data_IF_740215795689
#
_entry.id   IF_740215795689
#
_cell.length_a   1.000
_cell.length_b   1.000
_cell.length_c   1.000
_cell.angle_alpha   90.00
_cell.angle_beta   90.00
_cell.angle_gamma   90.00
#
_symmetry.space_group_name_H-M   'P 1'
#
loop_
_entity.id
_entity.type
_entity.pdbx_description
1 polymer ?
#
# COMPACT_ATOMS: atom_id res chain seq x y z
N UNK A 1 31.11 -53.28 -3.60
CA UNK A 1 30.16 -52.89 -3.32
C UNK A 1 29.73 -51.24 -2.50
N UNK A 2 30.90 -50.74 -2.36
CA UNK A 2 31.22 -49.41 -1.75
C UNK A 2 31.02 -47.95 -2.02
N UNK A 3 31.24 -48.08 -4.00
CA UNK A 3 31.28 -47.08 -4.93
C UNK A 3 29.94 -46.82 -4.77
N UNK A 4 28.52 -47.30 -4.62
CA UNK A 4 27.40 -46.75 -4.90
C UNK A 4 26.49 -46.17 -4.12
N UNK A 5 27.18 -46.44 -3.05
CA UNK A 5 26.26 -45.58 -1.60
C UNK A 5 26.99 -44.04 -1.48
N UNK A 6 28.42 -44.15 -2.17
CA UNK A 6 29.10 -43.00 -2.01
C UNK A 6 28.42 -42.00 -2.83
N UNK A 7 28.01 -42.22 -4.43
CA UNK A 7 27.93 -41.75 -5.34
C UNK A 7 26.05 -41.16 -5.11
N UNK A 8 25.79 -41.93 -4.17
CA UNK A 8 24.13 -41.41 -3.92
C UNK A 8 23.99 -40.28 -2.79
N UNK A 9 25.13 -40.19 -2.32
CA UNK A 9 24.93 -39.43 -1.01
C UNK A 9 25.60 -38.29 -1.47
N UNK A 10 26.62 -38.25 -1.94
CA UNK A 10 27.00 -36.88 -3.22
C UNK A 10 25.95 -36.09 -3.61
N UNK A 11 25.02 -36.96 -4.71
CA UNK A 11 23.66 -36.55 -5.50
C UNK A 11 22.64 -36.04 -4.47
N UNK A 12 22.90 -36.76 -3.21
CA UNK A 12 21.34 -36.39 -2.90
C UNK A 12 21.70 -34.44 -2.25
N UNK A 13 23.17 -34.38 -1.55
CA UNK A 13 23.87 -33.43 -0.92
C UNK A 13 23.82 -31.63 -2.45
N UNK A 14 24.03 -32.53 -3.30
CA UNK A 14 24.13 -31.53 -4.58
C UNK A 14 22.51 -31.33 -4.73
N UNK A 15 21.39 -31.79 -4.69
CA UNK A 15 20.18 -31.64 -4.81
C UNK A 15 19.42 -30.90 -3.65
N UNK A 16 20.40 -31.11 -2.51
CA UNK A 16 19.53 -29.95 -1.56
C UNK A 16 20.24 -28.96 -1.54
N UNK A 17 21.46 -28.68 -2.23
CA UNK A 17 22.62 -27.70 -2.09
C UNK A 17 21.88 -26.88 -3.68
N UNK A 18 20.79 -27.33 -4.27
CA UNK A 18 20.34 -26.73 -4.90
C UNK A 18 18.55 -25.85 -4.96
N UNK A 19 18.00 -27.08 -4.14
CA UNK A 19 16.77 -26.51 -2.99
C UNK A 19 17.33 -25.27 -2.10
N UNK A 20 18.02 -25.48 -1.84
CA UNK A 20 18.71 -24.29 -0.68
C UNK A 20 18.79 -23.21 -1.40
N UNK A 21 18.88 -22.94 -2.53
CA UNK A 21 18.91 -21.71 -3.36
C UNK A 21 17.52 -20.89 -3.75
N UNK A 22 16.61 -22.05 -3.45
CA UNK A 22 15.00 -21.60 -4.33
C UNK A 22 14.49 -20.80 -2.92
N UNK A 23 14.49 -19.17 -3.52
CA UNK A 23 13.50 -18.55 -2.63
C UNK A 23 11.82 -18.87 -2.77
N UNK A 24 11.53 -18.95 -1.41
CA UNK A 24 10.30 -19.61 -1.41
C UNK A 24 9.38 -19.09 -1.24
N UNK A 25 9.74 -17.20 -0.90
CA UNK A 25 8.91 -16.53 0.12
C UNK A 25 8.87 -15.10 -0.73
N UNK A 26 8.09 -14.01 -0.77
CA UNK A 26 8.74 -12.98 -0.91
C UNK A 26 8.82 -12.20 0.57
N UNK A 27 10.47 -11.57 0.36
CA UNK A 27 10.55 -11.02 1.83
C UNK A 27 11.28 -9.28 1.83
N UNK A 28 10.90 -8.69 2.39
CA UNK A 28 12.10 -7.14 2.51
C UNK A 28 13.08 -7.66 3.54
N UNK A 29 14.34 -6.24 3.46
CA UNK A 29 15.17 -6.40 4.66
C UNK A 29 14.54 -5.71 5.72
N UNK A 30 15.23 -5.57 6.35
CA UNK A 30 14.64 -4.63 7.83
C UNK A 30 14.72 -3.12 6.76
N UNK A 31 13.25 -2.32 7.39
CA UNK A 31 13.13 -1.13 6.44
C UNK A 31 14.22 0.40 6.90
N UNK A 32 14.52 1.03 5.94
CA UNK A 32 15.33 2.11 6.12
C UNK A 32 15.15 3.08 6.53
N UNK A 33 13.73 3.37 6.73
CA UNK A 33 13.30 4.18 7.75
C UNK A 33 12.39 3.50 9.05
N UNK A 34 11.92 4.10 9.94
CA UNK A 34 10.89 3.67 11.29
C UNK A 34 9.87 3.86 10.75
N UNK A 35 9.27 3.22 11.40
CA UNK A 35 7.59 2.81 11.72
C UNK A 35 7.47 3.51 13.18
N UNK A 36 5.64 3.99 12.66
CA UNK A 36 4.83 4.45 13.67
C UNK A 36 5.30 4.40 15.18
N UNK A 37 5.94 3.23 15.66
CA UNK A 37 6.16 2.74 16.75
C UNK A 37 8.16 3.15 17.09
N UNK A 38 8.52 3.55 16.13
CA UNK A 38 10.05 4.01 15.93
C UNK A 38 10.89 2.78 15.98
N UNK A 39 10.73 1.47 15.75
CA UNK A 39 11.16 0.29 15.11
C UNK A 39 11.55 0.46 13.59
N UNK A 40 12.40 -0.58 13.33
CA UNK A 40 12.95 -0.64 11.76
C UNK A 40 12.07 -2.26 11.64
N UNK A 41 11.58 -1.88 10.56
CA UNK A 41 10.81 -3.64 10.41
C UNK A 41 11.11 -4.92 8.89
N UNK A 42 11.05 -5.65 9.14
CA UNK A 42 11.30 -6.10 7.65
C UNK A 42 9.81 -7.15 7.70
N UNK A 43 9.70 -7.37 6.18
CA UNK A 43 8.02 -8.41 6.19
C UNK A 43 8.45 -9.62 5.56
N UNK A 44 7.72 -10.57 5.59
CA UNK A 44 7.13 -11.73 4.34
C UNK A 44 6.15 -11.79 4.28
N UNK A 45 5.48 -11.67 3.50
CA UNK A 45 4.42 -11.64 2.40
C UNK A 45 4.00 -12.69 0.87
N UNK A 46 2.37 -12.27 0.87
CA UNK A 46 1.93 -13.09 0.16
C UNK A 46 2.47 -13.09 -1.30
N UNK A 47 2.36 -13.91 -2.27
CA UNK A 47 2.62 -14.15 -3.48
C UNK A 47 1.57 -13.71 -4.86
N UNK A 48 0.58 -13.43 -4.45
CA UNK A 48 -0.48 -12.50 -4.86
C UNK A 48 -0.83 -11.52 -4.10
N UNK A 49 -1.29 -10.13 -4.69
CA UNK A 49 -2.03 -9.03 -3.97
C UNK A 49 -3.44 -9.14 -3.85
N UNK A 50 -3.97 -8.91 -2.62
CA UNK A 50 -5.46 -8.64 -2.36
C UNK A 50 -5.92 -7.13 -3.04
N UNK A 51 -5.01 -6.28 -3.18
CA UNK A 51 -5.57 -4.98 -3.66
C UNK A 51 -4.07 -4.64 -4.89
N UNK A 52 -5.32 -4.14 -6.05
CA UNK A 52 -4.69 -3.15 -6.62
C UNK A 52 -5.33 -1.71 -6.55
N UNK A 53 -4.42 -0.62 -6.33
CA UNK A 53 -4.78 0.64 -6.11
C UNK A 53 -4.30 1.11 -7.72
N UNK A 54 -4.62 2.81 -7.90
CA UNK A 54 -3.83 3.43 -9.60
C UNK A 54 -2.37 2.75 -9.75
N UNK A 55 -1.79 3.62 -8.01
CA UNK A 55 0.17 3.11 -8.17
C UNK A 55 0.57 2.08 -7.36
N UNK A 56 -0.26 1.38 -6.86
CA UNK A 56 0.22 0.66 -5.69
C UNK A 56 -0.43 -1.00 -5.94
N UNK A 57 0.05 -1.95 -6.51
CA UNK A 57 0.24 -3.21 -6.40
C UNK A 57 -0.18 -3.51 -4.52
N UNK A 58 -1.06 -4.53 -3.89
CA UNK A 58 -0.89 -4.49 -2.65
C UNK A 58 -1.05 -5.71 -1.57
N UNK A 59 0.41 -6.40 -1.47
CA UNK A 59 0.57 -7.52 -0.44
C UNK A 59 -0.19 -7.48 0.92
N UNK A 60 -0.57 -8.30 1.12
CA UNK A 60 -0.71 -8.92 2.54
C UNK A 60 0.46 -9.64 3.26
N UNK A 61 0.69 -8.91 4.55
CA UNK A 61 1.97 -10.35 5.21
C UNK A 61 2.00 -9.85 6.50
N UNK A 62 3.16 -10.37 6.97
CA UNK A 62 3.68 -9.88 8.60
C UNK A 62 4.83 -9.49 9.03
N UNK A 63 5.28 -8.44 9.83
CA UNK A 63 6.17 -7.94 10.40
C UNK A 63 6.49 -8.42 11.44
N UNK A 64 8.06 -8.05 11.15
CA UNK A 64 9.35 -8.57 12.26
C UNK A 64 9.88 -7.89 12.47
N UNK A 65 10.32 -7.56 13.78
CA UNK A 65 11.48 -6.79 14.46
C UNK A 65 12.19 -7.47 15.25
N UNK A 66 13.98 -6.53 14.77
CA UNK A 66 15.05 -7.68 16.02
C UNK A 66 14.94 -7.79 17.14
N UNK A 67 13.81 -7.35 18.20
CA UNK A 67 13.73 -7.74 19.53
C UNK A 67 12.95 -8.84 19.59
N UNK A 68 11.95 -9.43 18.79
CA UNK A 68 11.37 -10.50 18.91
C UNK A 68 10.57 -11.00 17.51
N UNK A 69 10.30 -12.96 17.45
CA UNK A 69 10.02 -13.09 16.43
C UNK A 69 7.83 -12.94 16.64
N UNK A 70 7.56 -11.93 17.55
CA UNK A 70 5.75 -11.93 17.88
C UNK A 70 5.34 -11.11 18.05
N UNK A 71 5.59 -10.11 17.26
CA UNK A 71 4.32 -8.72 16.97
C UNK A 71 3.37 -9.23 15.91
N UNK A 72 4.06 -10.17 15.12
CA UNK A 72 3.43 -11.35 13.82
C UNK A 72 1.98 -9.84 13.38
N UNK A 73 2.26 -8.81 13.40
CA UNK A 73 1.27 -7.53 12.83
C UNK A 73 1.09 -8.08 11.61
N UNK A 74 -0.25 -8.06 11.14
CA UNK A 74 -0.45 -7.95 10.03
C UNK A 74 0.02 -6.42 9.00
N UNK A 75 0.42 -6.88 8.44
CA UNK A 75 1.31 -5.86 7.60
C UNK A 75 0.32 -5.41 5.77
N UNK A 76 0.71 -3.93 5.20
CA UNK A 76 0.44 -4.48 4.12
C UNK A 76 1.96 -4.16 2.85
N UNK A 77 2.25 -4.52 2.05
CA UNK A 77 3.67 -3.96 1.16
C UNK A 77 2.83 -3.65 -0.23
N UNK A 78 3.09 -2.43 0.07
CA UNK A 78 2.65 -2.00 -1.22
C UNK A 78 4.21 -1.41 -2.48
N UNK A 79 3.99 -1.61 -3.52
CA UNK A 79 5.02 -1.56 -4.86
C UNK A 79 4.57 -1.23 -6.18
N UNK A 80 4.92 -0.04 -6.86
CA UNK A 80 4.69 0.54 -7.66
C UNK A 80 3.95 -0.24 -8.93
N UNK A 81 2.89 -0.26 -9.60
CA UNK A 81 2.61 -1.12 -10.72
C UNK A 81 3.43 -0.71 -11.69
N UNK A 82 3.73 0.23 -12.08
CA UNK A 82 4.36 -0.09 -13.82
C UNK A 82 5.99 0.15 -13.84
N UNK A 83 6.72 0.64 -12.65
CA UNK A 83 8.05 0.65 -12.46
C UNK A 83 8.25 -0.14 -11.34
N UNK A 84 9.98 -0.31 -11.19
CA UNK A 84 10.58 -0.68 -9.69
C UNK A 84 10.69 0.51 -9.00
N UNK A 85 10.03 0.36 -7.60
CA UNK A 85 10.47 1.06 -6.86
C UNK A 85 12.01 1.30 -6.35
N UNK A 86 11.77 2.69 -6.13
CA UNK A 86 13.67 3.21 -5.71
C UNK A 86 12.92 4.30 -4.50
N UNK A 87 14.36 4.10 -3.63
CA UNK A 87 14.26 5.35 -2.62
C UNK A 87 13.40 6.44 -2.74
N UNK A 88 14.22 7.16 -3.93
CA UNK A 88 13.46 8.52 -4.23
C UNK A 88 12.23 8.80 -4.69
N UNK A 89 11.64 7.46 -5.51
CA UNK A 89 10.42 7.90 -6.23
C UNK A 89 9.25 7.29 -4.16
N UNK A 90 9.63 6.48 -4.25
CA UNK A 90 8.86 6.34 -2.56
C UNK A 90 9.33 7.40 -1.63
N UNK A 91 9.71 8.01 -1.38
CA UNK A 91 10.46 8.71 -0.08
C UNK A 91 9.45 9.42 0.28
N UNK A 92 8.72 10.37 -1.28
CA UNK A 92 6.98 11.15 -0.91
C UNK A 92 6.52 10.63 -0.04
N UNK A 93 6.44 9.32 -0.03
CA UNK A 93 5.08 8.54 0.29
C UNK A 93 5.12 8.89 2.30
N UNK A 94 6.52 8.68 2.34
CA UNK A 94 6.82 8.95 4.12
C UNK A 94 6.77 9.79 4.32
N UNK A 95 6.78 11.35 3.41
CA UNK A 95 6.89 12.43 3.76
C UNK A 95 5.36 13.33 3.97
N UNK A 96 4.61 12.49 2.76
CA UNK A 96 3.10 12.87 2.88
C UNK A 96 2.36 12.35 4.44
N UNK A 97 2.91 11.36 4.83
CA UNK A 97 1.96 10.84 6.13
C UNK A 97 2.67 11.65 7.21
N UNK A 98 4.19 11.55 7.10
CA UNK A 98 4.70 12.55 8.29
C UNK A 98 4.46 14.13 8.36
N UNK A 99 4.00 14.63 7.25
CA UNK A 99 3.38 15.71 7.26
C UNK A 99 1.82 15.52 7.99
N UNK A 100 1.33 14.42 7.17
CA UNK A 100 -0.41 14.79 7.77
C UNK A 100 -0.52 14.20 9.26
N UNK A 101 0.51 13.56 9.70
CA UNK A 101 0.44 13.42 11.46
C UNK A 101 0.38 14.24 11.79
N UNK A 102 1.59 15.05 11.69
CA UNK A 102 1.85 16.26 12.05
C UNK A 102 0.64 17.40 12.51
N UNK A 103 0.04 17.62 11.47
CA UNK A 103 -1.00 18.33 11.03
C UNK A 103 -2.55 18.00 11.80
N UNK A 104 -2.36 16.50 11.91
CA UNK A 104 -3.73 15.66 12.42
C UNK A 104 -3.34 16.10 14.34
N UNK A 105 -2.17 16.34 14.80
CA UNK A 105 -1.82 16.50 15.71
C UNK A 105 -2.38 17.90 16.40
N UNK A 106 -1.92 18.29 15.54
CA UNK A 106 -2.67 20.35 15.86
C UNK A 106 -4.32 20.63 15.58
N UNK A 107 -4.45 19.71 14.60
CA UNK A 107 -5.91 19.47 14.40
C UNK A 107 -6.69 19.07 15.49
N UNK A 108 -6.47 17.95 16.33
CA UNK A 108 -6.69 17.48 17.58
C UNK A 108 -6.67 18.17 19.14
N UNK A 109 -5.62 19.22 18.83
CA UNK A 109 -5.46 20.28 20.03
C UNK A 109 -6.44 21.45 19.53
N UNK A 110 -6.51 21.87 18.58
CA UNK A 110 -7.76 23.24 18.20
C UNK A 110 -9.32 22.02 18.17
N UNK A 111 -9.46 20.90 18.03
CA UNK A 111 -10.74 20.56 17.82
C UNK A 111 -10.44 19.21 18.91
N UNK A 112 -10.55 19.38 20.04
CA UNK A 112 -10.76 18.47 20.72
C UNK A 112 -11.60 17.48 21.45
N UNK A 113 -12.93 17.96 21.19
CA UNK A 113 -14.18 17.17 21.30
C UNK A 113 -14.65 16.79 20.09
N UNK A 114 -13.79 16.23 19.15
CA UNK A 114 -14.15 15.80 17.53
C UNK A 114 -13.50 14.31 17.31
N UNK A 115 -13.82 13.87 16.61
CA UNK A 115 -12.88 12.26 16.43
C UNK A 115 -11.43 12.13 16.28
N UNK A 116 -10.98 11.04 16.82
CA UNK A 116 -9.32 11.05 16.36
C UNK A 116 -8.97 10.16 15.04
N UNK A 117 -8.29 11.48 15.09
CA UNK A 117 -7.94 11.74 13.18
C UNK A 117 -6.16 10.64 13.30
N UNK A 118 -6.31 9.51 12.63
CA UNK A 118 -4.25 9.30 12.62
C UNK A 118 -4.28 8.73 11.69
N UNK A 119 -2.86 8.52 10.75
CA UNK A 119 -2.30 8.43 9.56
C UNK A 119 -1.59 7.21 9.95
N UNK A 120 -1.53 6.13 8.71
CA UNK A 120 -0.29 5.15 9.10
C UNK A 120 1.21 5.79 7.97
N UNK A 121 2.04 5.37 9.27
CA UNK A 121 3.16 5.64 8.83
C UNK A 121 3.69 4.77 7.88
N UNK A 122 3.72 4.47 6.90
CA UNK A 122 4.42 3.78 5.59
C UNK A 122 6.43 3.75 6.15
N UNK A 123 6.62 3.05 6.07
CA UNK A 123 8.31 2.42 6.29
C UNK A 123 8.95 1.57 5.09
N UNK A 124 9.70 2.81 4.38
CA UNK A 124 10.81 2.44 3.03
C UNK A 124 11.50 0.88 3.37
N UNK A 125 11.26 0.16 2.51
CA UNK A 125 12.14 -0.77 2.10
C UNK A 125 12.69 -1.81 1.27
N UNK A 126 13.79 -2.51 1.34
CA UNK A 126 14.67 -3.07 -0.32
C UNK A 126 14.03 -4.47 -0.06
N UNK A 127 13.46 -5.08 -0.92
CA UNK A 127 13.14 -6.50 -1.68
C UNK A 127 14.48 -7.30 -0.95
N UNK A 128 14.55 -8.20 -0.33
CA UNK A 128 15.50 -8.97 -0.14
C UNK A 128 15.34 -10.29 -0.58
N UNK A 129 13.73 -10.87 -0.73
CA UNK A 129 13.75 -12.46 -1.54
C UNK A 129 12.24 -11.99 -3.03
N UNK A 130 12.65 -12.34 -3.43
CA UNK A 130 11.46 -12.50 -4.38
C UNK A 130 11.53 -14.03 -4.85
N UNK A 131 10.09 -14.64 -4.89
CA UNK A 131 9.82 -16.03 -4.73
C UNK A 131 9.45 -16.14 -5.62
N UNK A 132 9.85 -17.76 -6.29
CA UNK A 132 9.77 -18.17 -7.95
C UNK A 132 8.21 -18.15 -7.96
N UNK A 133 7.57 -18.26 -6.95
CA UNK A 133 6.17 -18.72 -6.97
C UNK A 133 5.29 -17.77 -7.72
N UNK A 134 6.10 -16.13 -7.50
CA UNK A 134 5.16 -14.76 -8.24
C UNK A 134 4.63 -15.31 -9.29
N UNK A 135 5.57 -15.90 -10.46
CA UNK A 135 5.21 -15.74 -12.00
C UNK A 135 3.97 -17.15 -12.06
N UNK A 136 3.75 -18.15 -11.63
CA UNK A 136 2.78 -18.82 -11.89
C UNK A 136 1.27 -18.61 -11.09
N UNK A 137 1.33 -17.84 -9.93
CA UNK A 137 0.59 -16.96 -9.12
C UNK A 137 -0.17 -16.30 -9.93
N UNK A 138 0.80 -15.20 -10.43
CA UNK A 138 0.60 -14.19 -11.27
C UNK A 138 -0.63 -14.70 -12.51
N UNK A 139 -0.11 -15.94 -13.32
CA UNK A 139 -1.00 -16.43 -14.35
C UNK A 139 -2.60 -16.85 -14.09
N UNK A 140 -2.43 -17.26 -13.06
CA UNK A 140 -3.58 -18.14 -12.11
C UNK A 140 -4.15 -17.15 -11.58
N UNK A 141 -3.80 -16.14 -11.14
CA UNK A 141 -4.44 -15.15 -10.17
C UNK A 141 -4.49 -13.72 -11.52
N UNK A 142 -4.04 -13.53 -12.27
CA UNK A 142 -4.13 -12.31 -13.34
C UNK A 142 -4.23 -11.20 -12.69
N UNK A 143 -3.21 -10.69 -11.96
CA UNK A 143 -2.37 -9.40 -11.80
C UNK A 143 -1.17 -9.04 -12.68
N UNK A 144 -0.36 -7.98 -13.16
CA UNK A 144 0.30 -7.14 -14.26
C UNK A 144 1.92 -7.07 -12.92
N UNK A 145 1.75 -6.77 -12.19
CA UNK A 145 3.19 -6.89 -11.21
C UNK A 145 3.92 -7.59 -10.98
N UNK A 146 4.96 -7.43 -11.49
CA UNK A 146 6.42 -8.72 -11.60
C UNK A 146 7.44 -7.76 -10.13
N UNK A 147 7.33 -7.97 -9.05
CA UNK A 147 8.24 -8.11 -8.21
C UNK A 147 9.63 -8.21 -8.49
N UNK A 148 10.53 -7.51 -8.60
CA UNK A 148 12.26 -7.57 -8.84
C UNK A 148 13.17 -7.13 -7.20
N UNK A 149 13.92 -7.95 -8.00
CA UNK A 149 14.84 -7.98 -6.52
C UNK A 149 15.37 -6.58 -6.38
N UNK A 150 15.86 -6.39 -5.23
CA UNK A 150 16.30 -5.00 -4.88
C UNK A 150 14.91 -3.78 -5.14
N UNK A 151 14.25 -4.12 -5.57
CA UNK A 151 12.88 -2.87 -5.25
C UNK A 151 12.74 -2.79 -4.52
N UNK A 152 12.80 -1.02 -3.89
CA UNK A 152 11.97 -0.67 -2.88
C UNK A 152 10.71 -0.79 -2.99
N UNK A 153 10.08 -1.33 -1.92
CA UNK A 153 8.66 -1.30 -1.66
C UNK A 153 7.86 -0.16 0.08
N UNK A 154 7.07 0.00 -0.16
CA UNK A 154 6.52 0.81 1.08
C UNK A 154 5.65 -0.57 1.77
N UNK A 155 5.85 -0.61 3.46
CA UNK A 155 5.61 -1.19 4.43
C UNK A 155 4.76 -0.65 5.25
N UNK A 156 3.22 -0.72 5.79
CA UNK A 156 2.76 -0.12 7.01
C UNK A 156 2.02 -1.42 7.70
N UNK A 157 1.30 -0.65 8.66
CA UNK A 157 0.43 -2.11 9.45
C UNK A 157 -0.63 -1.86 8.74
N UNK A 158 -1.43 -3.29 8.64
CA UNK A 158 -2.76 -3.62 8.01
C UNK A 158 -3.97 -2.63 9.12
N UNK A 159 -3.95 -1.78 8.22
CA UNK A 159 -5.46 -1.06 8.90
C UNK A 159 -6.63 -2.16 9.07
N UNK A 160 -7.08 -2.68 9.50
CA UNK A 160 -8.33 -3.54 10.10
C UNK A 160 -9.59 -2.72 9.80
N UNK A 161 -10.46 -3.89 8.69
CA UNK A 161 -12.03 -3.24 8.60
C UNK A 161 -12.39 -2.54 7.72
N UNK A 162 -13.34 -1.96 7.16
CA UNK A 162 -14.24 -1.38 5.63
C UNK A 162 -13.29 -0.47 5.35
N UNK A 163 -12.48 -0.68 4.64
CA UNK A 163 -11.24 0.35 3.97
C UNK A 163 -12.41 0.88 3.16
N UNK A 164 -12.32 2.25 3.16
CA UNK A 164 -12.80 3.19 2.08
C UNK A 164 -11.87 4.73 1.94
N UNK A 165 -12.63 5.02 0.59
CA UNK A 165 -12.24 6.15 0.09
C UNK A 165 -13.14 7.10 0.37
N UNK A 166 -12.85 8.16 1.12
CA UNK A 166 -13.70 9.20 1.80
C UNK A 166 -13.81 10.58 0.63
N UNK A 167 -12.83 10.37 0.20
CA UNK A 167 -12.46 11.98 -0.30
C UNK A 167 -11.30 11.60 -1.23
N UNK A 168 -11.37 12.09 -2.78
CA UNK A 168 -9.97 11.51 -3.42
C UNK A 168 -9.11 12.72 -4.03
N UNK A 169 -8.25 12.80 -4.41
CA UNK A 169 -6.99 13.69 -4.63
C UNK A 169 -7.98 14.93 -5.37
N UNK A 170 -8.85 14.95 -6.05
CA UNK A 170 -9.51 16.32 -6.61
C UNK A 170 -10.50 16.42 -5.78
N UNK A 171 -10.62 16.17 -4.31
CA UNK A 171 -11.69 16.66 -3.32
C UNK A 171 -13.13 16.24 -3.68
N UNK A 172 -13.55 15.39 -4.29
CA UNK A 172 -14.38 15.09 -4.57
C UNK A 172 -15.09 13.91 -3.45
N UNK A 173 -16.01 14.52 -2.77
CA UNK A 173 -16.47 12.92 -1.96
C UNK A 173 -17.31 11.75 -2.04
N UNK A 174 -16.57 10.84 -1.63
CA UNK A 174 -17.16 9.27 -1.82
C UNK A 174 -17.99 9.09 -0.77
N UNK A 175 -17.72 9.43 0.41
CA UNK A 175 -18.69 9.63 1.42
C UNK A 175 -18.75 10.77 2.59
N UNK A 176 -19.53 10.54 2.63
CA UNK A 176 -20.38 12.41 3.71
C UNK A 176 -19.65 11.94 4.76
N UNK A 177 -18.84 12.91 5.05
CA UNK A 177 -18.30 12.86 6.59
C UNK A 177 -17.36 14.93 6.36
N UNK A 178 -18.31 15.48 7.43
CA UNK A 178 -17.92 16.62 7.33
C UNK A 178 -16.30 17.13 8.34
N UNK A 179 -16.42 16.27 9.22
CA UNK A 179 -14.86 15.88 9.83
C UNK A 179 -14.02 16.01 9.14
N UNK A 180 -14.11 15.15 7.74
CA UNK A 180 -12.81 14.77 7.51
C UNK A 180 -12.45 16.36 6.25
N UNK A 181 -14.18 16.63 5.71
CA UNK A 181 -14.04 18.01 4.83
C UNK A 181 -13.32 19.38 5.60
N UNK A 182 -13.54 19.60 7.28
CA UNK A 182 -13.14 19.97 8.03
C UNK A 182 -11.61 19.74 8.12
N UNK A 183 -11.10 18.60 7.89
CA UNK A 183 -9.31 18.71 8.66
C UNK A 183 -8.65 18.84 7.10
N UNK A 184 -9.76 18.62 5.59
CA UNK A 184 -9.04 18.83 3.99
C UNK A 184 -8.87 20.48 4.58
N UNK A 185 -9.80 21.04 4.69
CA UNK A 185 -9.56 22.67 4.67
C UNK A 185 -8.75 23.27 5.58
N UNK A 186 -8.95 22.84 7.07
CA UNK A 186 -7.72 22.95 8.01
C UNK A 186 -6.43 22.93 7.62
N UNK A 187 -5.80 21.74 6.79
CA UNK A 187 -4.65 21.74 6.18
C UNK A 187 -4.33 23.34 4.91
N UNK A 188 -5.08 23.52 3.90
CA UNK A 188 -4.23 24.90 3.51
C UNK A 188 -4.56 26.09 4.59
N UNK A 189 -5.63 26.09 5.62
CA UNK A 189 -5.62 27.26 6.77
C UNK A 189 -4.03 27.13 7.50
N UNK A 190 -4.19 26.17 7.94
CA UNK A 190 -2.75 26.33 8.72
C UNK A 190 -1.43 26.05 8.25
N UNK A 191 -1.32 25.95 6.43
CA UNK A 191 -0.42 25.66 5.72
C UNK A 191 -0.29 27.65 5.16
N UNK A 192 -1.02 28.09 5.84
CA UNK A 192 -1.28 29.80 5.35
C UNK A 192 -1.28 29.67 3.58
N UNK A 193 -1.67 28.60 3.32
CA UNK A 193 -2.42 28.10 1.87
C UNK A 193 -1.10 27.87 0.73
N UNK A 194 -0.11 27.21 1.43
CA UNK A 194 0.28 26.37 0.98
C UNK A 194 0.47 25.10 0.09
N UNK A 195 -0.29 24.54 1.01
CA UNK A 195 -0.29 23.24 0.84
C UNK A 195 -1.80 22.61 1.08
N UNK A 196 -2.73 21.30 0.10
CA UNK A 196 -3.80 20.80 1.24
C UNK A 196 -3.21 19.37 0.91
N UNK A 197 -4.19 18.99 2.13
CA UNK A 197 -3.92 17.39 2.08
C UNK A 197 -5.38 17.06 1.42
N UNK A 198 -5.22 15.83 0.78
CA UNK A 198 -6.42 15.48 0.12
C UNK A 198 -6.01 13.92 0.07
N UNK A 199 -6.85 13.06 -0.90
CA UNK A 199 -6.95 11.37 -1.08
C UNK A 199 -7.07 10.44 0.48
N UNK A 200 -7.98 11.54 1.45
CA UNK A 200 -8.54 10.65 2.60
C UNK A 200 -8.95 9.31 1.96
N UNK A 201 -8.27 8.43 2.38
CA UNK A 201 -8.83 6.66 2.72
C UNK A 201 -8.35 6.22 3.70
N UNK A 202 -9.04 4.86 3.86
CA UNK A 202 -8.88 4.28 5.58
C UNK A 202 -9.99 4.03 5.81
N UNK A 203 -10.29 3.80 7.22
CA UNK A 203 -11.31 2.97 7.90
C UNK A 203 -11.46 4.14 9.13
N UNK A 204 -12.86 3.88 9.37
CA UNK A 204 -13.37 4.76 10.53
C UNK A 204 -14.24 3.51 11.36
N UNK A 205 -13.98 4.00 12.56
CA UNK A 205 -14.44 3.16 13.87
C UNK A 205 -15.00 3.99 14.64
N UNK A 206 -16.39 3.95 15.13
CA UNK A 206 -16.65 4.96 16.20
C UNK A 206 -16.42 6.29 16.56
N UNK A 207 -14.89 6.65 17.20
CA UNK A 207 -14.66 7.74 16.87
C UNK A 207 -13.33 8.22 16.61
N UNK A 208 -12.74 6.80 15.99
CA UNK A 208 -11.57 6.98 15.46
C UNK A 208 -11.31 6.64 14.19
N UNK A 209 -10.30 7.34 13.33
CA UNK A 209 -10.10 7.35 11.84
C UNK A 209 -8.63 6.70 11.62
N UNK A 210 -8.79 5.89 10.65
CA UNK A 210 -7.29 5.36 10.57
C UNK A 210 -6.86 5.54 9.13
N UNK A 211 -6.49 6.55 7.94
CA UNK A 211 -6.14 7.04 7.14
C UNK A 211 -4.89 6.31 6.75
N UNK A 212 -4.44 6.46 5.40
CA UNK A 212 -3.58 5.61 4.69
C UNK A 212 -3.55 6.18 3.33
N UNK A 213 -2.28 6.51 2.50
CA UNK A 213 -2.59 6.71 1.10
C UNK A 213 -2.67 8.18 0.67
N UNK A 214 -1.83 9.10 1.53
CA UNK A 214 -2.48 10.76 1.33
C UNK A 214 -1.49 10.86 0.03
N UNK A 215 -2.51 12.14 -0.07
CA UNK A 215 -1.56 13.03 -1.37
C UNK A 215 -2.06 14.64 -0.64
N UNK A 216 -0.66 15.09 -0.68
CA UNK A 216 -0.76 16.48 -0.92
C UNK A 216 -0.44 17.19 -2.10
N UNK A 217 -0.90 18.38 -2.41
CA UNK A 217 -0.80 19.11 -3.10
C UNK A 217 -0.21 20.43 -2.68
N UNK A 218 0.81 20.92 -3.32
CA UNK A 218 1.59 22.20 -3.04
C UNK A 218 1.90 23.07 -3.80
N UNK A 219 1.78 24.89 -3.31
CA UNK A 219 2.39 25.38 -4.96
C UNK A 219 3.65 25.50 -5.40
N UNK A 220 4.91 24.63 -4.72
CA UNK A 220 5.91 24.00 -5.34
C UNK A 220 6.07 22.82 -5.84
N UNK A 221 5.09 21.89 -5.51
CA UNK A 221 5.11 20.62 -6.23
C UNK A 221 6.09 19.76 -5.33
N UNK A 222 6.25 19.61 -4.33
CA UNK A 222 6.92 18.91 -3.18
C UNK A 222 6.80 17.87 -2.75
N UNK A 223 5.67 17.49 -2.87
CA UNK A 223 4.98 15.62 -2.41
C UNK A 223 4.94 15.16 -3.50
N UNK A 224 5.76 15.05 -4.38
CA UNK A 224 6.29 14.12 -4.85
C UNK A 224 4.98 14.13 -6.59
N UNK A 225 5.25 12.88 -7.34
CA UNK A 225 4.36 12.61 -8.81
C UNK A 225 2.81 12.96 -8.67
N UNK A 226 2.05 12.96 -7.59
CA UNK A 226 0.81 13.33 -7.09
C UNK A 226 0.76 14.58 -6.83
N UNK A 227 1.48 15.33 -6.62
CA UNK A 227 1.46 17.10 -6.40
C UNK A 227 0.85 17.47 -7.67
N UNK A 228 -0.17 18.03 -7.86
CA UNK A 228 -0.53 18.87 -9.13
C UNK A 228 -0.66 20.01 -9.13
N UNK A 229 0.47 20.61 -8.04
CA UNK A 229 0.68 21.93 -7.90
C UNK A 229 -0.77 22.75 -7.64
N UNK A 230 -0.54 24.26 -7.87
CA UNK A 230 -1.72 25.32 -7.46
C UNK A 230 -3.40 24.49 -7.70
N UNK A 231 -3.02 24.33 -9.07
CA UNK A 231 -4.16 23.33 -9.86
C UNK A 231 -4.52 22.19 -9.11
N UNK A 232 -3.77 21.24 -8.63
CA UNK A 232 -4.48 20.39 -7.23
C UNK A 232 -5.48 21.10 -6.29
N UNK A 233 -4.94 21.98 -5.71
CA UNK A 233 -5.14 22.61 -4.53
C UNK A 233 -6.76 23.62 -5.59
N UNK A 234 -6.93 24.53 -6.42
CA UNK A 234 -7.89 24.84 -7.22
C UNK A 234 -8.91 23.11 -7.53
N UNK A 235 -8.52 22.71 -7.91
CA UNK A 235 -9.57 21.39 -8.13
C UNK A 235 -10.21 20.89 -6.69
N UNK A 236 -9.28 20.82 -5.86
CA UNK A 236 -9.87 20.22 -4.50
C UNK A 236 -10.89 21.42 -3.85
N UNK A 237 -10.40 22.58 -4.00
CA UNK A 237 -11.55 23.57 -3.23
C UNK A 237 -12.39 24.07 -3.94
N UNK A 238 -12.49 23.53 -5.44
CA UNK A 238 -13.48 23.30 -6.33
C UNK A 238 -14.95 22.32 -5.86
N UNK A 239 -14.66 21.52 -5.94
CA UNK A 239 -15.58 20.41 -5.19
C UNK A 239 -15.15 19.92 -3.81
N UNK A 240 -14.82 20.86 -2.80
CA UNK A 240 -14.97 20.98 -1.17
C UNK A 240 -16.45 21.46 -1.03
N UNK A 241 -17.39 20.82 0.24
CA UNK A 241 -18.52 21.95 0.78
C UNK A 241 -18.25 22.39 1.74
N UNK A 242 -18.08 23.58 2.07
CA UNK A 242 -17.12 24.13 3.50
C UNK A 242 -18.70 23.69 4.28
N UNK A 243 -18.46 23.29 5.88
CA UNK A 243 -19.90 22.60 6.51
C UNK A 243 -19.99 23.91 7.67
N UNK A 244 -20.53 24.12 8.49
CA UNK A 244 -20.74 25.20 9.64
C UNK A 244 -19.19 25.31 10.29
N UNK A 245 -18.40 24.99 10.60
CA UNK A 245 -17.18 25.04 11.02
C UNK A 245 -15.88 25.62 10.33
N UNK A 246 -15.91 25.40 8.65
CA UNK A 246 -14.99 25.62 8.03
C UNK A 246 -15.51 26.83 6.88
N UNK A 247 -16.89 26.95 6.92
CA UNK A 247 -17.48 28.27 6.08
C UNK A 247 -17.12 29.32 6.00
N UNK A 248 -16.62 29.89 7.05
CA UNK A 248 -15.73 31.16 7.29
C UNK A 248 -13.99 31.10 6.66
N UNK A 249 -13.57 30.45 6.23
CA UNK A 249 -11.89 30.12 6.40
C UNK A 249 -11.57 30.79 5.29
N UNK A 250 -10.49 31.53 4.92
CA UNK A 250 -9.61 31.52 3.60
C UNK A 250 -9.72 30.27 2.50
N UNK A 251 -10.68 30.71 1.16
CA UNK A 251 -10.37 29.28 0.24
C UNK A 251 -9.40 30.32 -0.62
N UNK A 252 -8.74 29.40 -1.89
CA UNK A 252 -7.79 30.01 -3.05
C UNK A 252 -8.98 30.73 -4.01
N UNK A 253 -7.77 32.29 -4.13
CA UNK A 253 -8.70 32.88 -4.97
C UNK A 253 -8.99 32.13 -6.61
N UNK A 254 -9.92 32.01 -6.95
CA UNK A 254 -10.32 31.54 -8.18
C UNK A 254 -10.29 32.99 -9.27
N UNK A 255 -9.72 33.03 -9.98
CA UNK A 255 -9.09 33.72 -11.13
C UNK A 255 -8.53 35.07 -10.94
N UNK A 256 -7.50 34.68 -10.37
CA UNK A 256 -6.18 35.64 -9.97
C UNK A 256 -4.99 34.47 -10.52
N UNK A 257 -4.58 34.28 -11.18
CA UNK A 257 -3.82 33.46 -11.86
C UNK A 257 -2.94 34.60 -12.03
N UNK A 258 -1.58 34.44 -11.17
CA UNK A 258 -0.37 35.54 -12.10
C UNK A 258 0.02 34.68 -13.06
N UNK A 259 0.02 35.72 -14.22
CA UNK A 259 0.46 35.14 -15.41
C UNK A 259 2.06 34.44 -15.20
N UNK A 260 1.99 33.04 -15.10
CA UNK A 260 3.54 32.76 -15.41
C UNK A 260 4.31 33.38 -16.04
N UNK A 261 5.81 33.78 -15.80
CA UNK A 261 6.95 33.78 -16.70
C UNK A 261 7.00 32.78 -17.53
N UNK A 262 6.36 33.11 -19.32
CA UNK A 262 6.50 32.52 -20.42
C UNK A 262 8.15 31.72 -20.52
N UNK A 263 8.26 30.32 -20.05
CA UNK A 263 8.93 29.69 -19.94
C UNK A 263 9.01 28.11 -19.75
N UNK A 264 8.96 27.70 -20.86
CA UNK A 264 8.83 25.78 -21.18
C UNK A 264 7.65 25.24 -21.11
N UNK A 265 6.96 25.11 -22.04
CA UNK A 265 5.67 24.27 -22.75
C UNK A 265 6.45 22.66 -22.62
N UNK A 266 5.88 22.54 -21.22
CA UNK A 266 5.67 20.73 -21.09
C UNK A 266 4.31 20.22 -21.47
N UNK A 267 4.44 19.79 -22.73
CA UNK A 267 3.20 19.12 -23.04
C UNK A 267 2.20 18.34 -22.07
N UNK A 268 1.44 18.88 -21.80
CA UNK A 268 0.43 17.77 -21.29
C UNK A 268 -0.31 16.84 -22.17
N UNK A 269 0.03 15.91 -22.11
CA UNK A 269 -0.34 14.73 -22.89
C UNK A 269 -2.13 14.56 -22.88
N UNK A 270 -3.17 14.82 -23.52
CA UNK A 270 -4.63 14.88 -23.18
C UNK A 270 -4.81 13.40 -22.86
N UNK A 271 -4.15 12.52 -23.24
CA UNK A 271 -4.12 11.07 -22.91
C UNK A 271 -4.20 10.69 -21.25
N UNK A 272 -3.54 11.43 -20.38
CA UNK A 272 -3.35 10.96 -19.27
C UNK A 272 -4.44 11.79 -18.64
N UNK A 273 -4.99 12.66 -18.55
CA UNK A 273 -6.01 13.51 -18.53
C UNK A 273 -7.33 12.24 -18.90
N UNK A 274 -7.06 11.95 -19.84
CA UNK A 274 -8.42 10.72 -20.19
C UNK A 274 -8.14 9.29 -19.03
N UNK A 275 -7.02 9.05 -18.85
CA UNK A 275 -6.85 7.82 -17.60
C UNK A 275 -7.20 8.29 -16.64
N UNK A 276 -6.99 9.36 -16.48
CA UNK A 276 -7.74 9.19 -14.85
C UNK A 276 -9.28 9.03 -14.49
N UNK A 277 -10.14 9.45 -16.00
CA UNK A 277 -11.64 9.11 -16.05
C UNK A 277 -11.85 8.25 -16.07
N UNK A 278 -11.46 6.52 -16.46
CA UNK A 278 -11.70 5.54 -17.11
C UNK A 278 -11.56 4.56 -15.72
N UNK A 279 -10.29 4.76 -14.77
CA UNK A 279 -10.28 3.89 -13.50
C UNK A 279 -11.44 3.64 -12.35
N UNK A 280 -12.36 4.91 -12.65
CA UNK A 280 -13.60 5.00 -11.69
C UNK A 280 -14.53 3.82 -12.03
N UNK A 281 -14.61 3.12 -13.09
CA UNK A 281 -15.74 2.47 -13.41
C UNK A 281 -16.04 1.03 -13.18
N UNK A 282 -15.23 0.73 -12.47
CA UNK A 282 -15.07 -0.56 -11.81
C UNK A 282 -14.96 -0.76 -10.27
N UNK A 283 -15.82 -0.04 -9.36
CA UNK A 283 -16.29 -0.91 -8.25
C UNK A 283 -17.93 -0.84 -8.51
N UNK A 284 -17.84 -1.80 -8.76
CA UNK A 284 -19.50 -2.67 -8.39
C UNK A 284 -19.31 -4.10 -8.97
N UNK A 285 -19.52 -5.22 -8.36
CA UNK A 285 -19.95 -6.36 -7.80
C UNK A 285 -19.41 -7.13 -9.08
N UNK A 286 -18.53 -8.40 -8.74
CA UNK A 286 -18.25 -9.64 -9.10
C UNK A 286 -18.33 -10.33 -7.89
N UNK A 287 -19.11 -11.15 -7.23
CA UNK A 287 -19.09 -12.14 -6.36
C UNK A 287 -18.05 -13.06 -6.33
N UNK A 288 -16.96 -12.78 -5.59
CA UNK A 288 -15.67 -13.82 -5.41
C UNK A 288 -15.75 -14.94 -4.24
N UNK A 289 -16.64 -15.53 -4.11
CA UNK A 289 -17.03 -17.21 -3.67
C UNK A 289 -15.64 -16.83 -2.74
N UNK A 290 -15.75 -16.52 -1.80
CA UNK A 290 -14.68 -16.80 -0.51
C UNK A 290 -14.17 -18.47 -0.47
N UNK A 291 -12.62 -18.81 -0.63
CA UNK A 291 -12.97 -20.32 -0.25
C UNK A 291 -13.32 -20.55 1.25
N UNK A 292 -13.91 -22.05 1.74
CA UNK A 292 -13.97 -22.39 2.34
C UNK A 292 -12.91 -22.29 3.62
N UNK A 293 -13.72 -21.96 5.04
CA UNK A 293 -12.39 -22.13 5.79
C UNK A 293 -12.12 -23.50 6.27
N UNK A 294 -10.83 -23.22 6.37
CA UNK A 294 -9.93 -24.76 6.63
C UNK A 294 -10.44 -25.81 7.76
N UNK A 295 -11.12 -25.43 8.54
CA UNK A 295 -11.50 -25.96 9.05
C UNK A 295 -12.43 -27.62 9.35
N UNK A 296 -12.69 -27.69 8.57
CA UNK A 296 -13.67 -29.17 8.24
C UNK A 296 -13.55 -30.14 6.79
N UNK A 297 -12.19 -30.18 6.51
CA UNK A 297 -11.95 -31.57 5.82
C UNK A 297 -12.34 -32.66 6.32
N UNK A 298 -12.91 -33.94 6.39
CA UNK A 298 -13.50 -35.22 6.56
C UNK A 298 -12.17 -35.85 5.79
N UNK A 299 -12.32 -37.04 6.36
CA UNK A 299 -10.96 -38.39 5.76
C UNK A 299 -11.89 -38.56 4.76
N UNK A 300 -12.84 -38.26 4.22
CA UNK A 300 -13.65 -38.72 2.95
C UNK A 300 -12.84 -37.38 1.33
N UNK A 301 -12.28 -36.32 2.16
CA UNK A 301 -12.23 -35.44 0.99
C UNK A 301 -10.56 -35.51 0.69
N UNK A 302 -9.86 -35.86 1.59
CA UNK A 302 -8.88 -36.27 1.54
C UNK A 302 -8.24 -37.32 0.48
N UNK A 303 -9.16 -38.68 0.65
CA UNK A 303 -9.18 -39.81 -0.57
C UNK A 303 -9.44 -39.60 -1.93
N UNK A 304 -10.10 -38.24 -2.41
CA UNK A 304 -9.78 -37.93 -3.70
C UNK A 304 -8.84 -36.98 -3.99
N UNK A 305 -8.06 -37.17 -3.59
CA UNK A 305 -6.39 -36.33 -4.00
C UNK A 305 -5.21 -37.18 -4.02
N UNK A 306 -5.43 -38.57 -3.71
CA UNK A 306 -4.76 -39.57 -3.99
C UNK A 306 -4.96 -40.67 -4.74
N UNK A 307 -5.47 -40.56 -5.77
CA UNK A 307 -5.72 -41.32 -7.25
C UNK A 307 -5.30 -40.68 -8.26
N UNK A 308 -3.81 -40.02 -8.16
CA UNK A 308 -2.58 -40.47 -9.23
C UNK A 308 -1.93 -41.17 -8.83
N UNK A 309 -0.90 -41.96 -9.85
CA UNK A 309 0.16 -43.08 -9.27
C UNK A 309 0.81 -41.95 -9.12
N UNK A 310 1.79 -42.25 -7.59
CA UNK A 310 2.91 -42.12 -7.73
C UNK A 310 3.94 -43.43 -7.72
N UNK A 311 4.66 -43.89 -8.28
CA UNK A 311 5.57 -44.81 -8.72
C UNK A 311 6.42 -44.65 -7.41
N UNK A 312 6.32 -45.94 -7.53
CA UNK A 312 7.47 -46.66 -5.65
C UNK A 312 9.09 -46.01 -5.43
N UNK A 313 8.76 -46.22 -4.27
CA UNK A 313 10.33 -45.65 -3.53
C UNK A 313 10.10 -46.35 -2.01
N UNK A 314 9.77 -47.54 -1.45
CA UNK A 314 9.51 -48.23 0.14
C UNK A 314 10.84 -47.67 0.59
N UNK A 315 11.00 -47.65 1.38
CA UNK A 315 11.60 -48.38 3.09
C UNK A 315 11.59 -47.29 4.58
N UNK A 316 10.68 -46.98 5.21
CA UNK A 316 10.99 -48.12 6.69
C UNK A 316 11.94 -47.89 7.06
N UNK A 317 12.19 -47.88 8.31
CA UNK A 317 11.79 -48.16 9.94
C UNK A 317 12.02 -47.29 10.94
N UNK A 318 11.02 -46.38 11.80
CA UNK A 318 10.67 -47.31 12.71
C UNK A 318 11.73 -47.42 13.65
N UNK A 319 12.01 -46.47 15.28
CA UNK A 319 11.65 -46.34 16.24
C UNK A 319 10.89 -45.63 17.13
#
# INVERSE_FOLDING_TARGET
MSTRTEQKRTKTSEIMGVFSKIKTNNSTFFSKTKCEDGHNWWVSFEFYPFAVGERHTVFEGRMYNQHGYWSQSKAVVKSLNDEIGSENNLQFAITCSEKSRSLADTFKDEFPNTKHLKFAQPCLSEMDSVSVFNTPFRYIKGYEKQLAEHEHVLIEEFIDGDYQLFIDSDGIRRQESDFLDTFLHYSYVESNGDFVICKLEGVERDKDIKLSGVTIHSRNRSFGPCDHGEQGILNVFKNHRCNDICKNWPTPAFGLVPSAPVGSETKIDIMDILKSDAAVLFSSKTDLVSPPPYENLTNADIRKIEDRPMVHGQCIQKV
#
